data_IF_255046311094
#
_entry.id   IF_255046311094
#
_cell.length_a   1.000
_cell.length_b   1.000
_cell.length_c   1.000
_cell.angle_alpha   90.00
_cell.angle_beta   90.00
_cell.angle_gamma   90.00
#
_symmetry.space_group_name_H-M   'P 1'
#
loop_
_entity.id
_entity.type
_entity.pdbx_description
1 polymer ?
#
# COMPACT_ATOMS: atom_id res chain seq x y z
N UNK A 1 -20.65 14.68 -3.74
CA UNK A 1 -20.64 13.25 -3.68
C UNK A 1 -20.84 12.57 -4.92
N UNK A 2 -20.96 13.44 -5.50
CA UNK A 2 -20.14 12.60 -7.16
C UNK A 2 -19.30 12.83 -7.41
N UNK A 3 -18.45 13.99 -7.50
CA UNK A 3 -17.38 13.84 -7.73
C UNK A 3 -16.02 13.13 -7.18
N UNK A 4 -16.36 12.91 -5.59
CA UNK A 4 -15.69 11.68 -5.11
C UNK A 4 -15.79 10.18 -5.68
N UNK A 5 -16.87 10.42 -6.20
CA UNK A 5 -17.24 8.85 -7.16
C UNK A 5 -17.09 8.75 -8.59
N UNK A 6 -16.41 9.72 -8.84
CA UNK A 6 -15.79 10.00 -10.37
C UNK A 6 -14.38 9.82 -10.00
N UNK A 7 -13.66 10.36 -9.49
CA UNK A 7 -12.50 10.40 -8.54
C UNK A 7 -11.87 8.57 -8.53
N UNK A 8 -12.92 8.35 -8.02
CA UNK A 8 -12.70 7.18 -7.48
C UNK A 8 -12.82 5.65 -8.41
N UNK A 9 -13.77 6.22 -9.19
CA UNK A 9 -13.64 4.92 -10.53
C UNK A 9 -12.50 5.45 -11.35
N UNK A 10 -11.74 6.28 -11.23
CA UNK A 10 -10.65 7.03 -12.07
C UNK A 10 -9.43 6.09 -11.30
N UNK A 11 -9.46 6.30 -10.28
CA UNK A 11 -8.13 5.65 -9.68
C UNK A 11 -8.26 4.13 -9.57
N UNK A 12 -9.84 3.39 -9.40
CA UNK A 12 -9.81 1.85 -9.63
C UNK A 12 -9.52 1.45 -10.78
N UNK A 13 -9.91 2.16 -11.86
CA UNK A 13 -9.17 2.33 -13.57
C UNK A 13 -7.54 2.35 -13.90
N UNK A 14 -7.25 3.44 -13.00
CA UNK A 14 -5.26 2.98 -13.00
C UNK A 14 -4.89 2.10 -11.91
N UNK A 15 -5.07 1.82 -10.70
CA UNK A 15 -5.12 0.10 -10.15
C UNK A 15 -5.24 -0.73 -11.37
N UNK A 16 -6.75 -0.70 -11.80
CA UNK A 16 -6.12 -2.08 -12.79
C UNK A 16 -5.49 -2.41 -14.12
N UNK A 17 -4.53 -1.00 -14.36
CA UNK A 17 -4.00 -0.51 -15.74
C UNK A 17 -2.25 -1.47 -15.70
N UNK A 18 -1.70 -1.63 -17.01
CA UNK A 18 -0.82 -2.37 -16.88
C UNK A 18 0.51 -1.11 -16.35
N UNK A 19 0.36 -0.06 -15.62
CA UNK A 19 1.60 0.89 -15.21
C UNK A 19 1.56 0.73 -13.39
N UNK A 20 2.56 0.15 -13.18
CA UNK A 20 2.76 -0.28 -11.91
C UNK A 20 2.89 0.92 -11.08
N UNK A 21 3.94 2.40 -11.42
CA UNK A 21 4.01 3.37 -10.77
C UNK A 21 2.52 4.30 -10.63
N UNK A 22 1.58 4.14 -11.29
CA UNK A 22 0.81 5.06 -11.16
C UNK A 22 -0.50 4.04 -10.36
N UNK A 23 -0.15 2.67 -10.83
CA UNK A 23 -1.36 1.96 -10.10
C UNK A 23 -1.20 1.78 -8.41
N UNK A 24 0.19 2.29 -7.71
CA UNK A 24 0.33 2.69 -6.47
C UNK A 24 0.07 4.19 -5.80
N UNK A 25 0.44 5.12 -6.78
CA UNK A 25 0.17 6.46 -6.67
C UNK A 25 -1.76 6.33 -6.49
N UNK A 26 -2.37 5.85 -7.47
CA UNK A 26 -3.52 5.56 -7.53
C UNK A 26 -4.12 5.61 -6.44
N UNK A 27 -3.51 4.11 -5.73
CA UNK A 27 -4.53 3.19 -4.22
C UNK A 27 -3.82 4.64 -2.77
N UNK A 28 -2.53 5.10 -3.20
CA UNK A 28 -2.08 6.25 -2.12
C UNK A 28 -3.11 7.45 -2.20
N UNK A 29 -3.50 7.87 -3.13
CA UNK A 29 -4.65 8.57 -3.17
C UNK A 29 -5.50 8.19 -2.47
N UNK A 30 -6.49 7.40 -2.96
CA UNK A 30 -7.52 6.46 -2.44
C UNK A 30 -7.18 6.38 -0.81
N UNK A 31 -6.49 6.19 -0.35
CA UNK A 31 -6.08 6.33 1.22
C UNK A 31 -6.04 7.16 1.60
N UNK A 32 -5.19 8.45 1.25
CA UNK A 32 -5.27 9.66 1.95
C UNK A 32 -6.31 10.42 1.69
N UNK A 33 -7.27 10.23 0.55
CA UNK A 33 -8.57 11.16 0.77
C UNK A 33 -9.60 10.22 1.23
N UNK A 34 -9.14 9.00 1.59
CA UNK A 34 -10.29 8.06 2.50
C UNK A 34 -11.36 7.67 1.59
N UNK A 35 -11.59 7.70 0.40
CA UNK A 35 -12.31 7.35 -0.60
C UNK A 35 -13.09 5.98 -0.54
N UNK A 36 -12.27 5.04 0.34
CA UNK A 36 -12.73 3.92 0.38
C UNK A 36 -12.75 3.44 1.97
N UNK A 37 -13.76 3.09 2.55
CA UNK A 37 -13.52 2.81 4.25
C UNK A 37 -13.74 1.25 4.72
N UNK A 38 -14.33 0.41 3.58
CA UNK A 38 -13.81 -1.09 3.66
C UNK A 38 -12.10 -1.41 3.56
N UNK A 39 -11.96 -1.69 4.41
CA UNK A 39 -10.63 -2.38 4.49
C UNK A 39 -10.33 -3.73 3.74
N UNK A 40 -10.86 -4.51 3.82
CA UNK A 40 -11.01 -5.73 2.84
C UNK A 40 -10.75 -5.31 0.87
N UNK A 41 -11.54 -4.22 1.11
CA UNK A 41 -11.23 -3.78 -0.35
C UNK A 41 -9.80 -3.04 -0.68
N UNK A 42 -9.16 -2.27 0.35
CA UNK A 42 -7.89 -1.98 0.55
C UNK A 42 -6.64 -2.52 0.46
N UNK A 43 -7.04 -3.90 1.43
CA UNK A 43 -6.39 -4.69 1.25
C UNK A 43 -6.02 -5.79 -0.20
N UNK A 44 -6.94 -5.56 -0.57
CA UNK A 44 -7.41 -6.45 -1.59
C UNK A 44 -6.78 -5.47 -2.87
N UNK A 45 -6.52 -4.57 -2.74
CA UNK A 45 -5.92 -3.73 -3.87
C UNK A 45 -4.61 -4.05 -3.73
N UNK A 46 -4.05 -3.80 -2.39
CA UNK A 46 -2.70 -3.95 -2.33
C UNK A 46 -2.37 -5.57 -2.74
N UNK A 47 -2.80 -6.12 -2.41
CA UNK A 47 -2.71 -7.54 -3.05
C UNK A 47 -2.46 -8.05 -4.46
N UNK A 48 -3.18 -7.13 -5.17
CA UNK A 48 -3.57 -7.47 -6.94
C UNK A 48 -2.70 -6.28 -7.25
N UNK A 49 -1.92 -5.39 -7.10
CA UNK A 49 -0.98 -4.24 -7.25
C UNK A 49 0.42 -5.34 -7.07
N UNK A 50 0.50 -6.00 -5.85
CA UNK A 50 2.47 -6.41 -5.17
C UNK A 50 1.92 -8.02 -6.66
N UNK A 51 0.83 -8.53 -6.78
CA UNK A 51 1.62 -9.56 -8.08
C UNK A 51 1.55 -9.00 -9.37
N UNK A 52 1.04 -8.06 -9.76
CA UNK A 52 1.71 -7.28 -10.90
C UNK A 52 2.93 -6.60 -10.79
N UNK A 53 3.34 -6.35 -9.83
CA UNK A 53 4.50 -5.38 -9.58
C UNK A 53 6.37 -6.53 -10.05
N UNK A 54 6.58 -5.83 -11.12
CA UNK A 54 8.05 -7.08 -11.51
C UNK A 54 9.16 -5.97 -10.59
N UNK A 55 9.41 -4.66 -10.33
CA UNK A 55 10.20 -4.42 -9.42
C UNK A 55 10.32 -4.61 -7.84
N UNK A 56 11.65 -5.66 -7.41
CA UNK A 56 11.63 -5.83 -5.90
C UNK A 56 11.50 -4.01 -5.37
N UNK A 57 12.06 -3.03 -5.75
CA UNK A 57 12.22 -1.95 -4.70
C UNK A 57 10.49 -2.04 -4.45
N UNK A 58 9.55 -1.43 -5.84
CA UNK A 58 8.41 -1.15 -5.97
C UNK A 58 7.50 -2.04 -4.99
N UNK A 59 7.51 -3.55 -4.98
CA UNK A 59 7.26 -4.57 -3.91
C UNK A 59 7.46 -4.42 -2.45
N UNK A 60 8.49 -3.68 -2.10
CA UNK A 60 9.57 -3.25 -0.97
C UNK A 60 8.31 -2.18 0.03
N UNK A 61 8.07 -0.96 -1.56
CA UNK A 61 7.84 0.05 -1.63
C UNK A 61 6.48 -0.28 -1.01
N UNK A 62 5.85 -0.72 -1.56
CA UNK A 62 3.97 -1.46 -1.27
C UNK A 62 3.98 -2.05 -0.07
N UNK A 63 4.75 -3.36 0.84
CA UNK A 63 4.73 -3.09 1.33
C UNK A 63 4.70 -2.99 2.95
N UNK A 64 5.79 -1.69 2.63
CA UNK A 64 5.09 -0.80 3.56
C UNK A 64 4.93 0.08 3.76
N UNK A 65 3.97 0.35 2.71
CA UNK A 65 3.13 0.84 2.45
C UNK A 65 1.64 0.26 3.38
N UNK A 66 1.67 -1.27 2.54
CA UNK A 66 0.44 -1.82 3.40
C UNK A 66 0.43 -1.60 5.00
N UNK A 67 1.84 -2.10 5.33
CA UNK A 67 1.94 -2.22 7.06
C UNK A 67 1.53 -0.88 7.98
N UNK A 68 1.70 0.19 6.78
CA UNK A 68 1.63 1.22 7.86
C UNK A 68 0.15 1.61 8.09
N UNK A 69 -0.55 1.07 6.55
CA UNK A 69 -2.16 0.92 6.60
C UNK A 69 -2.38 -0.13 7.95
N UNK A 70 -2.12 -1.02 7.97
CA UNK A 70 -2.46 -1.49 8.84
C UNK A 70 -2.49 -1.29 10.43
N UNK A 71 -0.99 -0.95 11.12
CA UNK A 71 -0.81 0.27 11.65
C UNK A 71 -1.96 1.04 12.35
N UNK A 72 -2.05 1.71 11.41
CA UNK A 72 -3.15 2.58 11.17
C UNK A 72 -5.19 2.23 11.69
N UNK A 73 -5.03 0.74 11.14
CA UNK A 73 -6.26 0.30 11.39
C UNK A 73 -5.98 -0.72 12.43
N UNK A 74 -5.40 -0.87 13.08
CA UNK A 74 -5.49 -1.19 14.63
C UNK A 74 -4.66 -2.38 14.45
N UNK A 75 -4.18 -3.03 13.53
CA UNK A 75 -3.64 -4.70 12.96
C UNK A 75 -1.97 -4.79 13.31
N UNK A 76 -1.89 -4.01 14.40
CA UNK A 76 -0.20 -3.96 14.74
C UNK A 76 0.93 -5.23 14.62
N UNK A 77 0.09 -6.69 14.89
CA UNK A 77 0.55 -7.98 14.58
C UNK A 77 1.25 -8.04 13.26
N UNK A 78 0.26 -8.17 12.91
CA UNK A 78 0.08 -8.08 10.86
C UNK A 78 1.20 -6.90 10.49
N UNK A 79 1.12 -5.79 10.92
CA UNK A 79 2.14 -4.60 10.10
C UNK A 79 3.56 -5.08 10.32
N UNK A 80 3.61 -5.64 11.75
CA UNK A 80 5.11 -5.78 12.49
C UNK A 80 5.68 -6.72 11.64
N UNK A 81 4.92 -8.15 10.96
CA UNK A 81 5.47 -9.22 10.45
C UNK A 81 5.76 -8.57 8.88
N UNK A 82 5.28 -7.64 8.48
CA UNK A 82 5.76 -6.96 7.51
C UNK A 82 6.96 -6.30 7.30
N UNK A 83 7.31 -5.74 8.53
CA UNK A 83 8.38 -4.80 8.63
C UNK A 83 9.47 -5.50 9.26
N UNK A 84 9.25 -6.68 9.83
CA UNK A 84 10.15 -7.69 10.24
C UNK A 84 11.23 -8.15 8.77
N UNK A 85 9.94 -8.61 7.82
CA UNK A 85 10.45 -9.02 6.94
C UNK A 85 11.64 -8.63 5.48
N UNK A 86 10.90 -7.35 5.77
CA UNK A 86 11.36 -6.37 5.09
C UNK A 86 12.52 -5.65 5.51
N UNK A 87 12.78 -6.13 7.20
CA UNK A 87 14.46 -5.55 7.35
C UNK A 87 15.10 -6.36 7.29
N UNK A 88 14.87 -8.06 7.36
CA UNK A 88 15.74 -9.23 6.94
C UNK A 88 15.97 -9.73 5.37
N UNK A 89 15.16 -9.01 4.85
CA UNK A 89 15.47 -9.17 3.03
C UNK A 89 16.58 -8.13 2.99
N UNK A 90 16.89 -7.19 3.31
CA UNK A 90 17.79 -6.20 3.19
C UNK A 90 17.47 -5.40 1.78
N UNK A 91 15.91 -4.56 2.18
CA UNK A 91 15.51 -4.07 1.58
C UNK A 91 16.05 -2.50 1.15
N UNK A 92 16.37 -1.75 0.59
CA UNK A 92 16.28 -0.66 0.21
C UNK A 92 16.29 0.64 0.96
N UNK A 93 14.91 -0.11 1.60
CA UNK A 93 13.61 0.84 2.49
C UNK A 93 14.21 0.44 4.22
N UNK A 94 15.13 -0.61 4.34
CA UNK A 94 15.22 -0.74 5.50
C UNK A 94 15.27 0.37 6.76
N UNK A 95 16.18 1.68 6.41
CA UNK A 95 16.21 2.72 7.07
C UNK A 95 14.68 2.84 7.59
N UNK A 96 14.24 3.56 6.76
CA UNK A 96 12.45 3.77 6.56
C UNK A 96 11.65 2.85 7.47
N UNK A 97 11.88 1.94 7.55
CA UNK A 97 11.36 0.46 8.06
C UNK A 97 11.76 0.42 9.87
N UNK A 98 13.22 0.66 9.67
CA UNK A 98 13.53 0.63 11.16
C UNK A 98 13.32 2.19 11.84
N UNK A 99 12.98 3.07 11.38
CA UNK A 99 12.67 4.65 11.76
C UNK A 99 10.86 4.44 12.37
N UNK A 100 10.15 3.34 11.71
CA UNK A 100 8.88 4.00 12.05
C UNK A 100 8.89 2.42 13.07
N UNK A 101 9.49 1.23 13.43
CA UNK A 101 9.39 0.74 14.20
C UNK A 101 10.12 1.02 16.10
N UNK A 102 10.90 1.97 15.92
CA UNK A 102 11.53 2.85 16.84
C UNK A 102 10.43 3.50 17.51
N UNK A 103 9.53 4.17 16.90
CA UNK A 103 9.01 5.02 17.15
C UNK A 103 7.36 4.75 18.01
#
# INVERSE_FOLDING_TARGET
AGKNNESLNIYKKIIYSKNEIYSILALNTILEKNLISEQEIILDYFLYIEKKIHSKELKDLLLFKRALYLMKNKKKNEAEKILSNLIDSKSKIKSLVKEVITK
#
